data_IF_056922073895
#
_entry.id   IF_056922073895
#
_cell.length_a   1.000
_cell.length_b   1.000
_cell.length_c   1.000
_cell.angle_alpha   90.00
_cell.angle_beta   90.00
_cell.angle_gamma   90.00
#
_symmetry.space_group_name_H-M   'P 1'
#
loop_
_entity.id
_entity.type
_entity.pdbx_description
1 polymer ?
#
# COMPACT_ATOMS: atom_id res chain seq x y z
N UNK A 1 -9.39 23.75 12.12
CA UNK A 1 -10.27 22.50 12.44
C UNK A 1 -9.84 21.67 11.08
N UNK A 2 -9.33 20.41 11.84
CA UNK A 2 -8.77 19.70 10.87
C UNK A 2 -9.84 18.44 10.89
N UNK A 3 -10.54 18.54 9.98
CA UNK A 3 -11.59 17.44 9.42
C UNK A 3 -11.60 16.15 8.99
N UNK A 4 -11.59 14.91 9.74
CA UNK A 4 -11.32 13.85 9.13
C UNK A 4 -12.56 13.55 7.90
N UNK A 5 -11.61 13.08 6.92
CA UNK A 5 -12.28 12.37 5.87
C UNK A 5 -13.71 11.86 6.36
N UNK A 6 -13.81 11.43 6.98
CA UNK A 6 -15.54 10.73 7.76
C UNK A 6 -16.16 11.48 8.26
N UNK A 7 -15.55 12.64 9.01
CA UNK A 7 -16.09 13.80 9.22
C UNK A 7 -16.99 14.89 8.16
N UNK A 8 -16.04 14.93 7.46
CA UNK A 8 -16.43 15.57 5.83
C UNK A 8 -17.42 14.91 5.22
N UNK A 9 -18.04 13.35 5.00
CA UNK A 9 -18.72 12.35 4.57
C UNK A 9 -20.13 13.00 5.05
N UNK A 10 -19.73 12.92 6.54
CA UNK A 10 -20.91 13.29 7.79
C UNK A 10 -21.79 14.25 7.40
N UNK A 11 -20.76 15.09 7.42
CA UNK A 11 -21.17 16.85 7.19
C UNK A 11 -22.07 17.14 6.10
N UNK A 12 -21.61 16.11 4.82
CA UNK A 12 -22.07 16.67 3.62
C UNK A 12 -23.55 15.56 3.77
N UNK A 13 -23.66 14.49 4.03
CA UNK A 13 -24.70 13.76 4.44
C UNK A 13 -25.88 14.77 4.86
N UNK A 14 -25.42 15.26 6.22
CA UNK A 14 -26.08 16.17 7.09
C UNK A 14 -26.65 17.70 6.30
N UNK A 15 -25.95 17.64 5.34
CA UNK A 15 -26.27 18.96 4.55
C UNK A 15 -27.16 18.39 3.34
N UNK A 16 -27.43 17.00 2.52
CA UNK A 16 -28.42 16.60 2.21
C UNK A 16 -29.97 16.66 2.59
N UNK A 17 -29.85 16.48 3.88
CA UNK A 17 -31.04 16.23 4.63
C UNK A 17 -31.91 17.32 4.92
N UNK A 18 -30.96 18.58 4.52
CA UNK A 18 -31.72 20.31 4.62
C UNK A 18 -32.51 20.63 3.22
N UNK A 19 -31.84 19.87 2.04
CA UNK A 19 -31.89 20.11 0.72
C UNK A 19 -33.38 19.58 0.19
N UNK A 20 -33.54 20.14 -1.13
CA UNK A 20 -34.35 19.58 -2.19
C UNK A 20 -34.11 17.84 -2.46
N UNK A 21 -35.03 17.15 -3.03
CA UNK A 21 -34.52 16.15 -3.33
C UNK A 21 -33.42 15.73 -4.28
N UNK A 22 -33.51 16.67 -5.28
CA UNK A 22 -32.60 16.38 -6.52
C UNK A 22 -31.11 16.81 -6.06
N UNK A 23 -31.06 18.19 -4.91
CA UNK A 23 -29.87 18.25 -4.46
C UNK A 23 -29.46 17.20 -3.35
N UNK A 24 -30.39 16.83 -2.83
CA UNK A 24 -30.05 15.96 -1.81
C UNK A 24 -29.59 14.66 -2.26
N UNK A 25 -29.67 13.81 -3.78
CA UNK A 25 -29.42 13.02 -4.71
C UNK A 25 -28.15 13.28 -4.75
N UNK A 26 -27.71 14.40 -5.42
CA UNK A 26 -26.63 15.11 -5.52
C UNK A 26 -25.05 14.82 -4.76
N UNK A 27 -25.84 15.24 -3.48
CA UNK A 27 -24.81 15.62 -2.31
C UNK A 27 -24.77 14.03 -1.79
N UNK A 28 -25.47 12.83 -1.73
CA UNK A 28 -24.96 11.75 -1.02
C UNK A 28 -24.47 10.94 -2.20
N UNK A 29 -24.49 11.46 -3.85
CA UNK A 29 -23.80 10.76 -4.96
C UNK A 29 -21.97 11.52 -3.84
N UNK A 30 -22.03 12.54 -3.96
CA UNK A 30 -20.70 13.00 -3.73
C UNK A 30 -19.91 12.63 -2.46
N UNK A 31 -20.74 11.96 -1.15
CA UNK A 31 -20.06 11.55 -0.24
C UNK A 31 -19.91 9.97 -0.41
N UNK A 32 -20.31 9.49 -1.22
CA UNK A 32 -20.35 8.09 -1.17
C UNK A 32 -19.28 7.90 -2.31
N UNK A 33 -19.00 8.38 -3.44
CA UNK A 33 -17.67 9.01 -4.34
C UNK A 33 -16.59 9.52 -3.41
N UNK A 34 -16.98 10.04 -2.53
CA UNK A 34 -15.47 10.28 -1.46
C UNK A 34 -15.03 8.97 -0.82
N UNK A 35 -15.86 8.11 -0.40
CA UNK A 35 -16.13 7.08 0.34
C UNK A 35 -14.80 6.22 -0.22
N UNK A 36 -15.37 5.61 -1.61
CA UNK A 36 -14.92 5.12 -2.58
C UNK A 36 -13.30 5.58 -3.12
N UNK A 37 -12.90 6.90 -3.67
CA UNK A 37 -11.76 7.04 -3.25
C UNK A 37 -10.79 7.02 -2.72
N UNK A 38 -11.65 6.84 -0.83
CA UNK A 38 -10.94 6.82 0.01
C UNK A 38 -10.34 5.08 0.26
N UNK A 39 -11.31 4.68 -0.03
CA UNK A 39 -11.46 3.02 0.40
C UNK A 39 -10.53 3.06 -0.90
N UNK A 40 -10.43 3.01 -2.10
CA UNK A 40 -9.23 2.65 -3.09
C UNK A 40 -8.01 3.39 -2.96
N UNK A 41 -7.75 4.81 -2.27
CA UNK A 41 -6.76 4.75 -2.22
C UNK A 41 -5.93 4.28 -0.96
N UNK A 42 -6.40 3.56 0.02
CA UNK A 42 -5.91 3.00 1.15
C UNK A 42 -5.81 1.69 1.07
N UNK A 43 -6.24 0.70 -0.16
CA UNK A 43 -6.01 -0.27 -0.84
C UNK A 43 -4.74 0.16 -1.67
N UNK A 44 -5.00 1.04 -2.77
CA UNK A 44 -3.50 0.96 -3.15
C UNK A 44 -2.32 1.13 -1.82
N UNK A 45 -2.60 2.14 -1.37
CA UNK A 45 -1.39 2.03 0.06
C UNK A 45 -1.38 0.64 0.09
N UNK A 46 -1.54 0.17 0.53
CA UNK A 46 -1.32 -1.13 1.16
C UNK A 46 -0.87 -2.14 0.26
N UNK A 47 -0.99 -1.73 -1.11
CA UNK A 47 -0.09 -2.62 -2.22
C UNK A 47 0.65 -1.97 -2.11
N UNK A 48 1.28 -0.77 -1.87
CA UNK A 48 2.17 -0.33 -2.17
C UNK A 48 3.38 -0.31 -1.38
N UNK A 49 3.06 -0.66 0.03
CA UNK A 49 3.66 -1.31 1.07
C UNK A 49 4.13 -2.71 0.89
N UNK A 50 3.06 -3.41 0.45
CA UNK A 50 3.44 -4.37 0.29
C UNK A 50 4.83 -4.58 -0.51
N UNK A 51 4.58 -4.28 -1.82
CA UNK A 51 5.31 -4.56 -2.67
C UNK A 51 7.18 -4.14 -2.22
N UNK A 52 7.04 -2.58 -1.60
CA UNK A 52 7.97 -2.26 -0.91
C UNK A 52 8.76 -3.31 -0.09
N UNK A 53 7.76 -3.94 0.76
CA UNK A 53 8.30 -4.89 1.96
C UNK A 53 8.83 -6.44 0.95
N UNK A 54 8.01 -6.61 -0.19
CA UNK A 54 8.84 -7.79 -0.61
C UNK A 54 10.17 -7.42 -1.69
N UNK A 55 10.73 -6.25 -2.58
CA UNK A 55 11.55 -5.28 -2.76
C UNK A 55 13.03 -5.52 -1.66
N UNK A 56 12.63 -5.68 -0.58
CA UNK A 56 13.67 -5.27 0.62
C UNK A 56 13.82 -6.90 1.02
N UNK A 57 12.97 -7.45 0.64
CA UNK A 57 13.35 -9.17 1.28
C UNK A 57 14.06 -9.88 0.17
N UNK A 58 13.89 -9.36 -0.94
CA UNK A 58 14.42 -9.72 -2.73
C UNK A 58 16.21 -9.49 -2.40
N UNK A 59 16.31 -8.07 -2.24
CA UNK A 59 17.03 -7.56 -1.87
C UNK A 59 18.09 -7.84 -0.66
N UNK A 60 17.49 -8.49 0.00
CA UNK A 60 18.62 -8.99 1.21
C UNK A 60 18.76 -10.56 0.95
N UNK A 61 17.96 -11.16 -0.05
CA UNK A 61 18.42 -13.24 -0.21
C UNK A 61 19.53 -12.54 -1.20
N UNK A 62 19.22 -11.65 -2.26
CA UNK A 62 20.46 -11.16 -2.86
C UNK A 62 21.85 -11.16 -2.41
N UNK A 63 21.65 -10.36 -1.23
CA UNK A 63 23.15 -9.74 -0.68
C UNK A 63 23.42 -10.94 0.01
N UNK A 64 22.61 -11.80 0.75
CA UNK A 64 22.87 -13.09 1.62
C UNK A 64 23.69 -13.92 0.30
N UNK A 65 23.11 -14.00 -0.61
CA UNK A 65 23.53 -14.84 -2.04
C UNK A 65 24.74 -14.33 -2.34
N UNK A 66 25.29 -13.39 -2.67
CA UNK A 66 26.73 -12.35 -2.99
C UNK A 66 27.33 -12.71 -1.93
N UNK A 67 27.38 -12.70 -0.74
CA UNK A 67 27.85 -12.70 0.60
C UNK A 67 28.29 -13.95 0.94
N UNK A 68 27.43 -14.98 -0.20
CA UNK A 68 28.14 -16.48 -0.28
C UNK A 68 29.45 -16.48 -1.40
N UNK A 69 30.30 -15.82 -1.83
CA UNK A 69 31.76 -16.06 -2.16
C UNK A 69 32.05 -17.86 -2.07
N UNK A 70 32.31 -18.66 -3.16
CA UNK A 70 32.95 -19.76 -3.14
C UNK A 70 33.97 -19.85 -2.16
N UNK A 71 33.70 -20.67 -1.10
CA UNK A 71 34.96 -21.26 -0.09
C UNK A 71 34.73 -22.88 0.11
N UNK A 72 34.48 -24.04 -1.31
CA UNK A 72 34.91 -25.15 -1.11
C UNK A 72 35.18 -25.70 -2.38
N UNK A 73 36.46 -24.91 -2.96
CA UNK A 73 37.40 -25.61 -3.73
C UNK A 73 38.92 -25.86 -3.29
N UNK A 74 38.96 -26.27 -2.11
CA UNK A 74 40.69 -26.76 -1.31
C UNK A 74 40.55 -27.36 -2.64
N UNK A 75 41.46 -27.38 -3.25
CA UNK A 75 42.08 -28.18 -4.22
C UNK A 75 43.12 -29.73 -3.35
N UNK A 76 42.58 -31.07 -3.73
CA UNK A 76 43.40 -31.94 -3.48
C UNK A 76 44.01 -32.78 -4.62
N UNK A 77 45.44 -31.37 -4.94
CA UNK A 77 45.77 -32.29 -6.02
C UNK A 77 47.36 -32.35 -4.68
N UNK A 78 46.94 -34.06 -3.75
CA UNK A 78 48.58 -34.81 -3.90
C UNK A 78 48.55 -35.43 -4.86
N UNK A 79 49.52 -35.03 -5.21
CA UNK A 79 50.11 -35.60 -6.37
C UNK A 79 52.19 -35.74 -5.56
N UNK A 80 52.33 -37.19 -5.56
CA UNK A 80 53.63 -37.63 -5.32
C UNK A 80 54.50 -37.47 -4.45
N UNK A 81 54.84 -38.17 -3.22
CA UNK A 81 56.16 -38.70 -3.09
C UNK A 81 56.50 -40.57 -2.58
#
# INVERSE_FOLDING_TARGET
>A
MNISTDGMIAAIRSAAERVGPRESEVLNGIADRIAELVASSNKNRRTAKHYERECLEWQQRAMVAEAKPANCIENHNDHTA
#
